data_IF_300270902993
#
_entry.id   IF_300270902993
#
_cell.length_a   1.000
_cell.length_b   1.000
_cell.length_c   1.000
_cell.angle_alpha   90.00
_cell.angle_beta   90.00
_cell.angle_gamma   90.00
#
_symmetry.space_group_name_H-M   'P 1'
#
loop_
_entity.id
_entity.type
_entity.pdbx_description
1 polymer ?
#
# COMPACT_ATOMS: atom_id res chain seq x y z
N UNK A 1 12.68 -25.15 7.36
CA UNK A 1 13.03 -23.70 8.10
C UNK A 1 12.96 -22.96 7.83
N UNK A 2 11.07 -22.61 8.52
CA UNK A 2 10.46 -21.51 8.10
C UNK A 2 10.02 -21.25 9.23
N UNK A 3 10.83 -19.95 9.30
CA UNK A 3 10.45 -18.71 10.54
C UNK A 3 10.56 -17.75 9.81
N UNK A 4 10.55 -17.30 8.76
CA UNK A 4 11.08 -16.25 8.13
C UNK A 4 10.02 -15.17 7.95
N UNK A 5 8.76 -15.42 7.44
CA UNK A 5 8.27 -14.90 6.27
C UNK A 5 6.96 -13.84 7.59
N UNK A 6 7.49 -14.31 8.67
CA UNK A 6 5.78 -13.43 9.31
C UNK A 6 6.28 -11.95 10.32
N UNK A 7 7.49 -11.79 10.70
CA UNK A 7 7.79 -10.46 10.71
C UNK A 7 7.99 -9.02 9.37
N UNK A 8 7.57 -9.66 8.49
CA UNK A 8 8.14 -8.45 7.14
C UNK A 8 6.89 -7.48 6.99
N UNK A 9 5.60 -8.00 8.24
CA UNK A 9 4.14 -6.81 7.50
C UNK A 9 3.66 -6.19 8.80
N UNK A 10 4.77 -4.90 9.30
CA UNK A 10 4.44 -4.31 9.90
C UNK A 10 5.60 -2.69 10.09
N UNK A 11 6.72 -2.89 9.72
CA UNK A 11 7.92 -1.85 10.07
C UNK A 11 9.23 -2.13 8.70
N UNK A 12 8.69 -1.73 7.63
CA UNK A 12 10.10 -0.91 6.54
C UNK A 12 8.91 -0.93 5.63
N UNK A 13 9.24 0.46 5.04
CA UNK A 13 9.55 1.10 4.12
C UNK A 13 9.33 2.77 4.60
N UNK A 14 10.18 3.06 4.94
CA UNK A 14 11.01 4.58 5.69
C UNK A 14 10.86 5.22 4.03
N UNK A 15 9.71 5.97 3.95
CA UNK A 15 9.73 6.26 1.99
C UNK A 15 10.70 6.83 1.61
N UNK A 16 11.73 7.50 2.37
CA UNK A 16 13.05 8.19 1.83
C UNK A 16 13.93 7.23 1.23
N UNK A 17 13.78 5.47 1.54
CA UNK A 17 14.71 4.57 1.73
C UNK A 17 14.12 3.95 0.43
N UNK A 18 12.48 4.15 0.43
CA UNK A 18 11.85 3.67 -0.96
C UNK A 18 12.50 4.10 -2.53
N UNK A 19 12.53 5.18 -2.16
CA UNK A 19 13.18 6.04 -3.45
C UNK A 19 14.81 5.54 -4.27
N UNK A 20 15.64 5.66 -3.10
CA UNK A 20 16.87 5.33 -3.13
C UNK A 20 16.99 4.01 -3.28
N UNK A 21 15.63 3.04 -2.78
CA UNK A 21 16.50 1.58 -3.07
C UNK A 21 15.91 1.40 -4.75
N UNK A 22 14.57 2.01 -4.91
CA UNK A 22 14.15 1.85 -6.56
C UNK A 22 15.35 2.00 -7.27
N UNK A 23 15.84 3.54 -7.12
CA UNK A 23 17.06 4.49 -7.82
C UNK A 23 17.90 3.10 -8.14
N UNK A 24 18.35 2.75 -6.94
CA UNK A 24 19.34 1.57 -7.28
C UNK A 24 19.12 0.09 -8.12
N UNK A 25 17.76 -0.38 -7.84
CA UNK A 25 17.39 -0.95 -8.28
C UNK A 25 17.36 -1.25 -9.86
N UNK A 26 16.78 0.08 -10.26
CA UNK A 26 16.81 0.22 -11.96
C UNK A 26 18.04 0.38 -12.65
N UNK A 27 18.81 1.07 -11.93
CA UNK A 27 20.16 1.34 -12.23
C UNK A 27 21.53 0.58 -12.18
N UNK A 28 21.00 -0.59 -11.15
CA UNK A 28 22.23 -1.31 -11.42
C UNK A 28 21.80 -2.55 -11.72
N UNK A 29 22.65 -3.52 -12.68
CA UNK A 29 23.13 -4.61 -13.24
C UNK A 29 23.19 -5.53 -11.91
N UNK A 30 22.85 -5.88 -11.29
CA UNK A 30 23.05 -6.92 -9.44
C UNK A 30 21.68 -8.30 -9.54
N UNK A 31 22.30 -9.39 -9.78
CA UNK A 31 21.26 -10.32 -9.91
C UNK A 31 20.75 -10.85 -8.34
N UNK A 32 21.38 -10.24 -7.20
CA UNK A 32 21.57 -10.45 -6.16
C UNK A 32 21.08 -9.29 -5.47
N UNK A 33 20.73 -8.10 -6.13
CA UNK A 33 20.45 -7.01 -5.80
C UNK A 33 18.77 -6.42 -5.57
N UNK A 34 18.59 -5.20 -4.84
CA UNK A 34 17.21 -5.03 -4.54
C UNK A 34 16.13 -4.93 -6.04
N UNK A 35 16.07 -4.94 -7.17
CA UNK A 35 15.58 -5.89 -8.20
C UNK A 35 14.94 -7.15 -8.16
N UNK A 36 15.80 -7.85 -7.95
CA UNK A 36 15.22 -9.60 -8.21
C UNK A 36 14.64 -9.53 -6.70
N UNK A 37 14.78 -8.58 -5.59
CA UNK A 37 13.57 -8.96 -4.21
C UNK A 37 12.29 -8.39 -4.54
N UNK A 38 12.42 -7.21 -5.49
CA UNK A 38 11.27 -6.81 -5.68
C UNK A 38 10.50 -7.57 -6.79
N UNK A 39 11.20 -8.16 -7.88
CA UNK A 39 10.30 -8.97 -8.80
C UNK A 39 9.57 -10.42 -7.74
N UNK A 40 10.64 -11.17 -7.06
CA UNK A 40 10.19 -12.37 -6.02
C UNK A 40 8.89 -11.35 -5.17
N UNK A 41 8.65 -10.63 -4.74
CA UNK A 41 7.59 -9.80 -4.01
C UNK A 41 6.32 -10.07 -4.92
N UNK A 42 6.95 -9.45 -6.01
CA UNK A 42 5.53 -9.17 -7.00
C UNK A 42 4.81 -10.82 -7.23
N UNK A 43 5.99 -11.12 -8.11
CA UNK A 43 5.31 -12.79 -8.53
C UNK A 43 4.97 -13.67 -7.31
N UNK A 44 5.31 -13.78 -6.13
CA UNK A 44 5.22 -14.44 -5.03
C UNK A 44 3.53 -13.99 -4.36
N UNK A 45 3.60 -12.73 -4.61
CA UNK A 45 2.17 -12.34 -4.24
C UNK A 45 1.52 -12.49 -5.07
N UNK A 46 1.39 -12.20 -6.51
CA UNK A 46 0.41 -12.57 -7.92
C UNK A 46 0.61 -14.46 -7.82
N UNK A 47 1.20 -14.90 -7.52
CA UNK A 47 1.04 -16.52 -7.67
C UNK A 47 0.31 -17.18 -6.28
N UNK A 48 0.44 -16.20 -5.12
CA UNK A 48 -0.19 -16.35 -3.98
C UNK A 48 -2.17 -16.33 -4.19
N UNK A 49 -1.70 -14.77 -4.07
CA UNK A 49 -3.35 -14.29 -4.64
C UNK A 49 -4.04 -14.57 -5.74
N UNK A 50 -3.39 -15.32 -6.89
CA UNK A 50 -4.01 -16.01 -7.69
C UNK A 50 -4.70 -17.02 -7.04
N UNK A 51 -3.62 -18.30 -6.69
CA UNK A 51 -4.32 -19.59 -6.07
C UNK A 51 -5.24 -18.90 -4.86
N UNK A 52 -5.09 -18.04 -4.37
CA UNK A 52 -6.64 -17.76 -3.32
C UNK A 52 -7.41 -17.56 -3.98
N UNK A 53 -7.70 -16.42 -4.92
CA UNK A 53 -8.65 -16.38 -5.87
C UNK A 53 -9.28 -17.13 -6.92
N UNK A 54 -8.50 -17.49 -7.52
CA UNK A 54 -8.99 -18.12 -8.98
C UNK A 54 -8.70 -19.73 -8.85
N UNK A 55 -8.06 -20.43 -7.74
CA UNK A 55 -8.01 -21.75 -7.63
C UNK A 55 -6.43 -22.37 -8.08
N UNK A 56 -5.74 -21.29 -8.84
CA UNK A 56 -4.12 -21.40 -9.15
C UNK A 56 -4.02 -22.24 -10.74
N UNK A 57 -2.59 -22.31 -10.94
CA UNK A 57 -2.29 -22.58 -11.79
C UNK A 57 -2.26 -24.42 -11.91
N UNK A 58 -2.90 -24.97 -11.15
CA UNK A 58 -2.74 -26.58 -11.00
C UNK A 58 -4.45 -27.27 -11.77
N UNK A 59 -5.02 -26.37 -12.98
CA UNK A 59 -5.70 -26.98 -13.77
C UNK A 59 -6.10 -25.86 -14.70
N UNK A 60 -5.06 -25.75 -15.09
CA UNK A 60 -5.65 -25.09 -16.37
C UNK A 60 -6.30 -25.32 -17.58
N UNK A 61 -7.19 -24.22 -18.04
CA UNK A 61 -8.32 -25.14 -19.09
C UNK A 61 -8.65 -24.59 -20.30
N UNK A 62 -8.08 -25.67 -21.37
CA UNK A 62 -7.30 -26.07 -22.51
C UNK A 62 -8.79 -25.99 -23.02
N UNK A 63 -9.38 -25.68 -24.31
CA UNK A 63 -10.64 -25.87 -25.15
C UNK A 63 -10.03 -26.99 -25.98
N UNK A 64 -11.33 -28.06 -27.09
CA UNK A 64 -10.70 -28.83 -27.91
C UNK A 64 -10.55 -27.34 -29.50
N UNK A 65 -9.64 -27.27 -29.93
CA UNK A 65 -9.22 -26.38 -31.05
C UNK A 65 -8.01 -25.57 -30.16
N UNK A 66 -7.92 -25.09 -29.32
CA UNK A 66 -7.01 -24.22 -29.09
C UNK A 66 -5.86 -24.04 -29.61
N UNK A 67 -5.06 -25.21 -29.81
CA UNK A 67 -3.80 -25.73 -30.67
C UNK A 67 -3.86 -25.23 -32.36
N UNK A 68 -5.06 -25.33 -32.50
CA UNK A 68 -5.41 -24.87 -34.08
C UNK A 68 -5.46 -23.33 -34.14
N UNK A 69 -5.90 -22.61 -33.34
CA UNK A 69 -6.20 -21.31 -32.80
C UNK A 69 -4.58 -20.84 -32.76
N UNK A 70 -4.33 -21.09 -32.21
CA UNK A 70 -2.74 -20.35 -31.63
C UNK A 70 -1.75 -20.75 -32.97
N UNK A 71 -2.05 -21.56 -33.77
CA UNK A 71 -1.25 -21.82 -34.33
C UNK A 71 -1.57 -21.15 -35.76
N UNK A 72 -2.57 -20.32 -36.33
CA UNK A 72 -3.17 -19.60 -36.90
C UNK A 72 -2.57 -18.27 -37.21
N UNK A 73 -1.54 -18.20 -38.49
CA UNK A 73 -0.89 -16.87 -38.87
C UNK A 73 -2.01 -15.62 -38.65
N UNK A 74 -1.74 -15.18 -37.50
CA UNK A 74 -2.61 -14.23 -36.66
C UNK A 74 -2.67 -12.75 -37.80
N UNK A 75 -3.50 -12.32 -38.31
CA UNK A 75 -4.18 -11.46 -38.94
C UNK A 75 -5.23 -10.85 -38.53
N UNK A 76 -5.69 -11.49 -37.83
CA UNK A 76 -6.67 -10.64 -37.07
C UNK A 76 -6.57 -10.66 -35.30
N UNK A 77 -6.00 -10.43 -34.24
CA UNK A 77 -6.13 -10.45 -32.89
C UNK A 77 -7.12 -10.84 -32.33
N UNK A 78 -8.13 -11.66 -32.50
CA UNK A 78 -9.19 -11.79 -31.79
C UNK A 78 -8.78 -12.13 -30.56
N UNK A 79 -10.13 -12.20 -29.39
CA UNK A 79 -10.14 -12.76 -28.12
C UNK A 79 -9.68 -13.93 -27.36
N UNK A 80 -10.05 -14.70 -28.58
CA UNK A 80 -10.15 -16.07 -29.06
C UNK A 80 -8.76 -16.68 -28.70
N UNK A 81 -8.25 -16.13 -29.91
CA UNK A 81 -6.67 -16.16 -30.10
C UNK A 81 -5.47 -16.36 -29.22
N UNK A 82 -5.89 -14.83 -28.51
CA UNK A 82 -5.09 -14.44 -27.54
C UNK A 82 -5.17 -15.37 -26.21
N UNK A 83 -6.59 -15.64 -26.10
CA UNK A 83 -6.80 -16.92 -24.66
C UNK A 83 -6.36 -17.83 -25.03
N UNK A 84 -6.22 -18.58 -26.01
CA UNK A 84 -5.97 -19.92 -26.74
C UNK A 84 -4.34 -19.93 -26.51
N UNK A 85 -3.75 -19.09 -27.01
CA UNK A 85 -2.08 -19.08 -26.96
C UNK A 85 -1.60 -18.74 -25.72
N UNK A 86 -2.18 -17.78 -24.98
CA UNK A 86 -2.00 -18.21 -23.19
C UNK A 86 -2.54 -19.08 -22.43
N UNK A 87 -3.58 -20.14 -22.83
CA UNK A 87 -3.41 -20.50 -22.34
C UNK A 87 -2.57 -22.24 -22.21
N UNK A 88 -2.34 -22.08 -23.78
CA UNK A 88 -1.30 -23.37 -24.20
C UNK A 88 0.01 -23.02 -23.25
N UNK A 89 0.07 -21.72 -22.91
CA UNK A 89 1.62 -21.51 -22.33
C UNK A 89 1.74 -21.02 -21.37
N UNK A 90 0.08 -21.18 -20.50
CA UNK A 90 0.29 -21.63 -19.14
C UNK A 90 0.27 -23.27 -19.15
N UNK A 91 0.42 -23.96 -19.93
CA UNK A 91 0.57 -25.47 -19.86
C UNK A 91 2.47 -26.08 -19.55
N UNK A 92 3.09 -24.87 -20.55
CA UNK A 92 4.66 -25.11 -20.51
C UNK A 92 5.74 -25.22 -19.23
N UNK A 93 5.02 -24.64 -18.36
CA UNK A 93 5.75 -24.84 -16.74
C UNK A 93 5.68 -26.14 -16.93
N UNK A 94 4.45 -27.06 -16.28
CA UNK A 94 4.40 -28.30 -15.85
C UNK A 94 4.24 -29.14 -17.13
N UNK A 95 4.77 -29.35 -18.77
CA UNK A 95 5.07 -29.91 -19.53
C UNK A 95 6.62 -29.96 -19.58
N UNK A 96 7.47 -29.15 -19.48
CA UNK A 96 8.45 -29.06 -19.98
C UNK A 96 9.45 -29.28 -18.39
N UNK A 97 8.86 -28.85 -17.32
CA UNK A 97 9.44 -28.57 -16.13
C UNK A 97 8.68 -29.78 -14.78
N UNK A 98 8.06 -29.97 -15.64
CA UNK A 98 7.04 -31.25 -14.32
C UNK A 98 6.38 -30.20 -13.13
N UNK A 99 6.20 -29.08 -13.51
CA UNK A 99 5.90 -27.97 -11.80
C UNK A 99 4.80 -27.13 -12.71
N UNK A 100 4.03 -26.67 -11.90
CA UNK A 100 2.67 -25.80 -12.36
C UNK A 100 3.53 -24.24 -12.01
N UNK A 101 2.92 -23.29 -12.52
CA UNK A 101 4.07 -21.58 -12.91
C UNK A 101 4.04 -21.42 -11.24
N UNK A 102 3.32 -21.55 -10.25
CA UNK A 102 3.23 -21.17 -9.03
C UNK A 102 4.10 -22.14 -7.65
N UNK A 103 4.88 -23.53 -8.47
CA UNK A 103 5.19 -24.20 -8.08
C UNK A 103 7.23 -24.14 -8.37
N UNK A 104 7.12 -23.26 -9.06
CA UNK A 104 8.41 -22.82 -10.12
C UNK A 104 9.37 -22.57 -8.47
N UNK A 105 10.63 -22.79 -8.68
CA UNK A 105 11.61 -21.82 -7.83
C UNK A 105 11.77 -20.57 -8.35
N UNK A 106 11.85 -19.59 -7.42
CA UNK A 106 11.79 -18.22 -7.68
C UNK A 106 13.26 -18.27 -7.02
N UNK A 107 14.72 -17.96 -8.37
CA UNK A 107 15.87 -18.11 -8.13
C UNK A 107 16.43 -16.80 -9.06
N UNK A 108 17.25 -16.31 -8.14
CA UNK A 108 18.12 -14.68 -9.41
C UNK A 108 18.55 -15.46 -10.64
N UNK A 109 19.00 -16.74 -10.75
CA UNK A 109 18.65 -17.39 -12.42
C UNK A 109 17.34 -17.86 -13.14
N UNK A 110 16.72 -17.80 -12.81
CA UNK A 110 15.04 -18.78 -12.77
C UNK A 110 14.32 -17.19 -12.69
N UNK A 111 14.32 -16.60 -12.22
CA UNK A 111 13.50 -15.08 -12.51
C UNK A 111 13.32 -14.70 -13.70
N UNK A 112 13.79 -14.69 -14.80
CA UNK A 112 13.75 -14.10 -16.16
C UNK A 112 13.01 -14.93 -16.95
N UNK A 113 13.02 -16.30 -16.68
CA UNK A 113 12.30 -17.48 -17.21
C UNK A 113 10.60 -17.29 -16.81
N UNK A 114 10.60 -17.21 -15.41
CA UNK A 114 9.26 -17.42 -14.38
C UNK A 114 8.58 -16.30 -14.58
N UNK A 115 9.36 -14.97 -14.85
CA UNK A 115 8.32 -13.80 -15.26
C UNK A 115 8.18 -13.65 -16.93
N UNK A 116 8.97 -14.19 -18.18
CA UNK A 116 8.72 -14.79 -19.32
C UNK A 116 7.25 -15.23 -19.20
N UNK A 117 7.77 -16.50 -18.49
CA UNK A 117 6.41 -18.13 -18.73
C UNK A 117 4.96 -17.22 -18.10
N UNK A 118 5.38 -16.37 -17.14
CA UNK A 118 3.81 -15.87 -16.41
C UNK A 118 3.20 -14.22 -17.51
N UNK A 119 4.46 -13.66 -17.93
CA UNK A 119 3.97 -12.95 -18.91
C UNK A 119 2.91 -13.05 -20.53
N UNK A 120 2.95 -14.57 -20.64
CA UNK A 120 2.65 -14.99 -21.70
C UNK A 120 1.74 -15.75 -21.37
N UNK A 121 1.26 -16.14 -20.23
CA UNK A 121 0.61 -17.12 -19.61
C UNK A 121 -0.50 -16.33 -18.50
N UNK A 122 -0.79 -15.22 -18.25
CA UNK A 122 -1.42 -13.95 -17.93
C UNK A 122 -2.65 -14.57 -18.27
N UNK A 123 -3.14 -13.75 -19.42
CA UNK A 123 -4.57 -14.17 -19.89
C UNK A 123 -5.42 -15.31 -20.21
N UNK A 124 -4.82 -16.25 -19.99
CA UNK A 124 -5.32 -17.83 -19.77
C UNK A 124 -6.77 -18.00 -19.55
N UNK A 125 -7.56 -18.77 -20.38
CA UNK A 125 -8.41 -18.68 -20.26
C UNK A 125 -9.27 -19.06 -18.70
N UNK A 126 -10.25 -18.31 -18.24
CA UNK A 126 -11.09 -18.97 -16.84
C UNK A 126 -11.34 -19.98 -16.80
N UNK A 127 -11.95 -20.82 -16.03
CA UNK A 127 -12.49 -21.59 -16.10
C UNK A 127 -13.51 -21.01 -15.56
N UNK A 128 -14.85 -21.66 -16.55
CA UNK A 128 -16.27 -21.30 -16.30
C UNK A 128 -16.69 -20.86 -14.81
N UNK A 129 -16.05 -21.44 -13.65
CA UNK A 129 -16.42 -21.04 -12.30
C UNK A 129 -16.01 -19.73 -12.30
N UNK A 130 -14.39 -19.73 -12.58
CA UNK A 130 -14.23 -18.87 -11.71
C UNK A 130 -14.06 -17.15 -12.67
N UNK A 131 -14.44 -17.77 -13.81
CA UNK A 131 -15.06 -16.33 -15.27
C UNK A 131 -16.40 -15.53 -14.33
N UNK A 132 -17.43 -15.95 -13.95
CA UNK A 132 -18.25 -15.23 -13.23
C UNK A 132 -17.95 -15.00 -11.88
N UNK A 133 -17.00 -15.55 -11.19
CA UNK A 133 -16.17 -14.93 -9.64
C UNK A 133 -15.75 -13.84 -10.47
N UNK A 134 -14.67 -13.82 -11.15
CA UNK A 134 -13.98 -12.95 -11.87
C UNK A 134 -14.61 -11.24 -11.76
N UNK A 135 -15.62 -11.72 -12.92
CA UNK A 135 -16.65 -10.17 -13.64
C UNK A 135 -17.50 -10.11 -12.39
N UNK A 136 -17.49 -10.66 -11.51
CA UNK A 136 -18.53 -10.66 -10.18
C UNK A 136 -17.52 -9.35 -9.52
N UNK A 137 -16.44 -9.95 -8.55
CA UNK A 137 -15.74 -9.18 -7.90
C UNK A 137 -14.59 -8.56 -8.55
N UNK A 138 -13.82 -8.84 -9.26
CA UNK A 138 -12.91 -7.58 -10.02
C UNK A 138 -13.57 -6.80 -10.57
N UNK A 139 -15.15 -6.16 -10.55
CA UNK A 139 -15.66 -4.95 -11.06
C UNK A 139 -15.91 -5.18 -12.54
N UNK A 140 -16.61 -6.08 -12.91
CA UNK A 140 -16.33 -6.39 -14.48
C UNK A 140 -15.27 -6.88 -15.37
N UNK A 141 -13.81 -7.53 -14.58
CA UNK A 141 -12.58 -7.72 -15.17
C UNK A 141 -12.87 -8.50 -16.71
N UNK A 142 -12.21 -7.82 -18.28
CA UNK A 142 -12.38 -8.61 -19.00
C UNK A 142 -10.62 -9.08 -19.20
N UNK A 143 -10.72 -9.82 -20.49
CA UNK A 143 -9.17 -10.09 -21.39
C UNK A 143 -8.54 -8.98 -21.13
N UNK A 144 -8.91 -7.90 -22.06
CA UNK A 144 -8.02 -6.99 -22.46
C UNK A 144 -7.80 -5.73 -20.64
N UNK A 145 -8.38 -6.18 -19.82
CA UNK A 145 -7.74 -5.22 -18.37
C UNK A 145 -6.62 -6.00 -17.82
N UNK A 146 -6.39 -7.26 -18.31
CA UNK A 146 -5.26 -8.21 -18.09
C UNK A 146 -3.58 -7.15 -18.24
N UNK A 147 -3.22 -6.67 -17.46
CA UNK A 147 -1.95 -5.52 -17.49
C UNK A 147 -0.83 -7.03 -18.31
N UNK A 148 -0.41 -7.88 -17.88
CA UNK A 148 0.62 -8.42 -18.79
C UNK A 148 0.12 -8.89 -20.05
N UNK A 149 -0.71 -9.09 -20.52
CA UNK A 149 -1.57 -9.05 -21.63
C UNK A 149 -1.53 -7.60 -22.58
N UNK A 150 -1.97 -6.92 -21.65
CA UNK A 150 -1.53 -4.95 -22.40
C UNK A 150 -0.32 -4.71 -22.72
N UNK A 151 1.13 -5.32 -21.95
CA UNK A 151 2.37 -5.42 -22.10
C UNK A 151 2.65 -6.06 -23.02
N UNK A 152 2.07 -7.31 -23.41
CA UNK A 152 2.66 -8.46 -24.76
C UNK A 152 2.17 -7.34 -25.84
N UNK A 153 0.88 -7.05 -25.86
CA UNK A 153 0.33 -6.07 -27.50
C UNK A 153 1.47 -5.23 -27.93
N UNK A 154 1.41 -4.10 -26.60
CA UNK A 154 1.85 -3.09 -27.04
C UNK A 154 3.53 -2.62 -26.99
N UNK A 155 3.94 -3.46 -26.54
CA UNK A 155 5.70 -3.87 -26.18
C UNK A 155 6.35 -4.81 -26.26
N UNK A 156 5.72 -6.11 -27.26
CA UNK A 156 6.12 -7.37 -27.98
C UNK A 156 7.63 -7.91 -28.05
N UNK A 157 8.20 -6.41 -28.25
CA UNK A 157 9.76 -6.31 -28.39
C UNK A 157 10.67 -7.28 -26.85
N UNK A 158 10.27 -6.11 -25.65
CA UNK A 158 10.54 -6.78 -24.52
C UNK A 158 10.39 -8.40 -23.98
N UNK A 159 9.20 -9.27 -24.34
CA UNK A 159 8.64 -10.51 -24.46
C UNK A 159 9.90 -11.36 -24.80
N UNK A 160 9.79 -10.49 -26.22
CA UNK A 160 11.10 -11.11 -27.01
C UNK A 160 12.24 -11.08 -26.93
N UNK A 161 12.47 -10.16 -25.41
CA UNK A 161 14.21 -10.13 -25.27
C UNK A 161 14.56 -10.61 -24.14
N UNK A 162 13.35 -11.36 -23.04
CA UNK A 162 13.28 -11.63 -21.79
C UNK A 162 14.07 -13.34 -22.38
N UNK A 163 13.48 -13.85 -23.28
CA UNK A 163 13.91 -14.74 -23.90
C UNK A 163 15.57 -15.29 -24.40
N UNK A 164 15.95 -14.00 -24.53
CA UNK A 164 17.51 -13.72 -25.04
C UNK A 164 18.34 -13.24 -23.82
N UNK A 165 17.79 -12.69 -22.90
CA UNK A 165 18.45 -11.26 -22.01
C UNK A 165 17.83 -11.50 -20.86
N UNK A 166 19.14 -11.48 -19.86
CA UNK A 166 18.42 -11.62 -18.54
C UNK A 166 17.88 -10.36 -18.14
N UNK A 167 16.64 -10.24 -16.96
CA UNK A 167 15.65 -9.10 -16.21
C UNK A 167 16.73 -8.00 -16.32
N UNK A 168 17.88 -8.59 -15.50
CA UNK A 168 19.15 -7.46 -14.59
C UNK A 168 20.11 -6.93 -15.90
N UNK A 169 19.94 -7.39 -17.22
CA UNK A 169 20.65 -6.65 -18.39
C UNK A 169 19.63 -5.54 -18.69
N UNK A 170 18.58 -5.46 -18.46
CA UNK A 170 17.54 -4.82 -19.11
C UNK A 170 17.71 -3.09 -19.01
N UNK A 171 17.80 -2.03 -19.68
CA UNK A 171 17.02 -0.89 -19.96
C UNK A 171 16.36 -0.14 -18.35
N UNK A 172 16.95 0.96 -18.23
CA UNK A 172 16.10 1.33 -16.75
C UNK A 172 14.20 1.06 -17.13
N UNK A 173 14.14 2.04 -18.11
CA UNK A 173 12.65 2.14 -18.64
C UNK A 173 11.79 0.58 -18.85
N UNK A 174 13.17 -0.15 -19.25
CA UNK A 174 11.81 -1.72 -19.51
C UNK A 174 11.95 -2.40 -18.11
N UNK A 175 13.22 -2.56 -17.13
CA UNK A 175 12.55 -2.77 -16.05
C UNK A 175 11.23 -1.96 -15.40
N UNK A 176 11.06 -0.79 -15.48
CA UNK A 176 10.14 0.00 -14.61
C UNK A 176 8.93 -0.57 -15.43
N UNK A 177 8.74 -0.62 -16.57
CA UNK A 177 7.62 -1.07 -17.68
C UNK A 177 6.91 -2.70 -16.88
N UNK A 178 8.25 -3.33 -16.89
CA UNK A 178 7.81 -5.04 -15.81
C UNK A 178 7.40 -4.47 -14.40
N UNK A 179 8.01 -3.73 -13.60
CA UNK A 179 7.19 -3.62 -12.30
C UNK A 179 6.35 -3.23 -12.37
N UNK A 180 6.01 -1.93 -12.93
CA UNK A 180 4.67 -1.32 -13.32
C UNK A 180 3.38 -2.11 -13.73
N UNK A 181 3.86 -3.15 -14.54
CA UNK A 181 2.94 -4.05 -15.18
C UNK A 181 2.45 -5.32 -14.15
N UNK A 182 3.23 -5.68 -12.93
CA UNK A 182 3.21 -6.29 -12.11
C UNK A 182 2.51 -5.91 -10.58
N UNK A 183 2.88 -4.48 -10.48
CA UNK A 183 1.92 -4.01 -9.52
C UNK A 183 0.66 -3.48 -9.70
N UNK A 184 0.16 -3.40 -11.22
CA UNK A 184 -1.32 -3.22 -11.75
C UNK A 184 -1.82 -4.49 -11.36
N UNK A 185 -1.23 -5.60 -11.75
CA UNK A 185 -2.06 -6.36 -12.01
C UNK A 185 -1.63 -6.80 -10.59
N UNK A 186 -1.14 -6.82 -9.17
CA UNK A 186 -1.75 -7.19 -8.23
C UNK A 186 -2.60 -6.38 -7.34
N UNK A 187 -2.59 -5.15 -7.75
CA UNK A 187 -4.04 -4.15 -7.83
C UNK A 187 -5.15 -4.67 -8.28
N UNK A 188 -4.95 -5.14 -9.25
CA UNK A 188 -6.43 -5.90 -10.45
C UNK A 188 -7.34 -7.04 -9.01
N UNK A 189 -6.50 -7.45 -8.50
CA UNK A 189 -7.04 -8.71 -7.41
C UNK A 189 -8.00 -7.90 -5.84
N UNK A 190 -8.88 -8.94 -5.84
CA UNK A 190 -9.99 -8.42 -5.01
C UNK A 190 -9.11 -8.01 -3.25
N UNK A 191 -8.00 -8.93 -3.18
CA UNK A 191 -7.89 -9.00 -1.46
C UNK A 191 -6.57 -8.22 -1.32
N UNK A 192 -5.89 -7.10 -2.22
CA UNK A 192 -5.11 -6.00 -2.38
C UNK A 192 -6.05 -4.87 -2.31
N UNK A 193 -7.17 -4.79 -2.96
CA UNK A 193 -7.85 -3.88 -3.05
C UNK A 193 -8.82 -3.51 -1.63
N UNK A 194 -9.20 -4.48 -1.65
CA UNK A 194 -9.77 -4.50 -0.23
C UNK A 194 -9.37 -3.96 1.18
N UNK A 195 -7.60 -4.79 1.20
CA UNK A 195 -7.03 -4.74 2.50
C UNK A 195 -6.62 -2.63 1.99
N UNK A 196 -6.90 -2.27 0.61
CA UNK A 196 -5.80 -1.01 0.51
C UNK A 196 -7.78 -0.14 0.82
N UNK A 197 -8.61 -0.04 0.68
CA UNK A 197 -9.88 0.31 0.98
C UNK A 197 -10.02 0.60 2.21
N UNK A 198 -9.92 -0.69 2.89
CA UNK A 198 -9.35 -0.35 4.28
C UNK A 198 -8.89 0.03 5.18
N UNK A 199 -7.52 0.02 4.69
CA UNK A 199 -6.59 0.90 5.19
C UNK A 199 -6.71 2.35 5.07
N UNK A 200 -7.25 3.03 3.79
CA UNK A 200 -8.12 3.86 3.81
C UNK A 200 -8.77 4.67 4.81
N UNK A 201 -9.39 3.53 4.80
CA UNK A 201 -10.86 4.01 5.47
C UNK A 201 -10.25 4.13 7.12
N UNK A 202 -9.37 3.31 7.42
CA UNK A 202 -8.41 3.49 8.70
C UNK A 202 -7.67 5.27 8.84
N UNK A 203 -7.14 5.05 7.64
CA UNK A 203 -5.97 6.54 7.44
C UNK A 203 -7.28 7.80 7.86
N UNK A 204 -8.42 7.53 7.30
CA UNK A 204 -9.12 8.89 7.32
C UNK A 204 -9.93 9.03 8.48
N UNK A 205 -10.21 7.49 9.76
CA UNK A 205 -10.64 8.21 10.67
C UNK A 205 -9.81 8.32 11.79
N UNK A 206 -8.40 8.10 11.48
CA UNK A 206 -7.46 8.01 12.38
C UNK A 206 -7.06 9.60 12.21
N UNK A 207 -6.97 10.77 11.36
CA UNK A 207 -7.17 11.51 10.80
C UNK A 207 -8.00 12.28 11.40
N UNK A 208 -9.46 11.94 11.13
CA UNK A 208 -10.35 12.93 11.77
C UNK A 208 -10.13 12.98 13.43
N UNK A 209 -10.07 11.76 14.31
CA UNK A 209 -9.95 11.62 15.40
C UNK A 209 -8.47 12.56 15.57
N UNK A 210 -7.68 12.87 14.81
CA UNK A 210 -6.29 13.67 15.29
C UNK A 210 -7.13 14.95 15.15
N UNK A 211 -8.21 15.68 14.40
CA UNK A 211 -8.60 16.83 14.47
C UNK A 211 -9.52 16.74 15.45
N UNK A 212 -10.18 16.25 16.06
CA UNK A 212 -10.74 16.54 17.25
C UNK A 212 -10.25 16.59 18.26
N UNK A 213 -9.16 16.22 18.69
CA UNK A 213 -8.31 15.79 19.69
C UNK A 213 -7.36 17.22 19.38
N UNK A 214 -7.17 17.71 18.74
CA UNK A 214 -6.81 19.03 18.59
C UNK A 214 -7.66 20.39 19.11
N UNK A 215 -8.96 19.79 18.55
CA UNK A 215 -9.87 20.79 18.84
C UNK A 215 -10.33 20.43 20.32
N UNK A 216 -10.07 19.48 21.25
CA UNK A 216 -10.33 19.33 22.40
C UNK A 216 -9.33 19.95 23.24
N UNK A 217 -8.01 19.77 22.68
CA UNK A 217 -6.62 20.05 23.46
C UNK A 217 -6.97 21.82 23.28
N UNK A 218 -7.25 22.38 22.48
CA UNK A 218 -7.63 23.85 22.35
C UNK A 218 -8.73 24.30 23.09
N UNK A 219 -9.46 23.36 23.19
CA UNK A 219 -10.69 24.08 24.43
C UNK A 219 -10.49 23.66 25.84
N UNK A 220 -9.29 22.67 25.75
CA UNK A 220 -9.30 22.74 27.21
C UNK A 220 -8.56 24.20 27.51
N UNK A 221 -7.47 24.28 26.97
CA UNK A 221 -6.52 25.59 27.30
C UNK A 221 -7.45 26.90 27.16
N UNK A 222 -8.77 26.67 26.12
CA UNK A 222 -8.83 28.05 26.71
C UNK A 222 -10.04 28.46 27.83
N UNK A 223 -10.28 26.63 28.20
CA UNK A 223 -11.37 26.77 29.48
C UNK A 223 -9.88 27.30 30.96
N UNK A 224 -8.66 26.41 30.81
CA UNK A 224 -7.60 26.68 32.09
C UNK A 224 -7.43 27.91 32.01
N UNK A 225 -7.15 28.74 30.75
CA UNK A 225 -7.41 30.61 30.72
C UNK A 225 -8.27 31.10 31.17
N UNK A 226 -9.13 30.92 31.01
CA UNK A 226 -10.51 31.24 31.38
C UNK A 226 -10.68 31.32 32.93
N UNK A 227 -10.82 30.04 33.23
CA UNK A 227 -10.71 29.56 34.97
C UNK A 227 -9.69 30.36 35.76
N UNK A 228 -8.33 30.59 34.85
CA UNK A 228 -7.00 31.12 35.49
C UNK A 228 -7.52 32.93 35.67
N UNK A 229 -8.42 33.39 34.80
CA UNK A 229 -8.82 35.04 34.69
C UNK A 229 -9.59 34.82 35.88
N UNK A 230 -10.66 33.54 35.93
CA UNK A 230 -11.68 34.06 36.98
C UNK A 230 -11.26 33.82 38.36
N UNK A 231 -10.54 32.94 39.03
CA UNK A 231 -9.30 32.90 39.70
C UNK A 231 -8.69 34.63 40.14
N UNK A 232 -7.92 34.79 38.98
CA UNK A 232 -7.47 36.14 39.66
C UNK A 232 -8.49 37.38 39.83
N UNK A 233 -9.72 37.13 38.94
CA UNK A 233 -10.95 38.42 39.31
C UNK A 233 -10.84 38.31 40.60
N UNK A 234 -11.54 36.81 41.36
CA UNK A 234 -11.80 36.61 42.73
C UNK A 234 -10.77 37.15 43.78
N UNK A 235 -9.78 36.91 43.56
CA UNK A 235 -8.60 37.61 44.62
C UNK A 235 -8.43 38.33 44.70
N UNK A 236 -8.70 39.55 43.50
CA UNK A 236 -8.67 40.73 43.26
C UNK A 236 -9.83 41.12 43.70
N UNK A 237 -10.93 40.76 43.89
CA UNK A 237 -12.23 41.38 44.38
C UNK A 237 -11.87 41.15 45.98
N UNK A 238 -12.12 39.90 46.10
CA UNK A 238 -11.67 39.41 48.06
C UNK A 238 -10.53 40.60 48.82
N UNK A 239 -9.29 41.06 47.76
CA UNK A 239 -8.40 41.88 47.92
C UNK A 239 -8.80 43.31 48.65
N UNK A 240 -10.11 44.21 47.84
CA UNK A 240 -10.41 45.03 47.08
C UNK A 240 -11.41 45.33 48.40
N UNK A 241 -12.23 44.17 48.88
CA UNK A 241 -13.28 43.90 50.01
C UNK A 241 -12.53 44.05 51.59
N UNK A 242 -11.01 43.75 51.28
CA UNK A 242 -10.31 43.46 52.58
C UNK A 242 -9.77 45.35 52.93
N UNK A 243 -9.25 45.71 51.83
CA UNK A 243 -8.64 47.36 51.72
C UNK A 243 -9.92 48.40 52.01
N UNK A 244 -10.89 47.83 51.62
CA UNK A 244 -12.42 48.83 51.94
C UNK A 244 -12.77 49.01 53.31
N UNK A 245 -12.54 47.15 53.86
CA UNK A 245 -13.08 46.68 55.39
C UNK A 245 -11.91 47.80 56.43
N UNK A 246 -10.32 47.90 56.08
CA UNK A 246 -9.45 48.30 56.60
C UNK A 246 -9.64 49.99 56.96
N UNK A 247 -9.75 50.38 55.28
CA UNK A 247 -10.44 52.04 55.09
C UNK A 247 -11.60 52.34 55.89
N UNK A 248 -12.44 51.88 55.94
CA UNK A 248 -13.50 51.67 56.63
C UNK A 248 -13.13 51.72 58.18
N UNK A 249 -12.55 50.90 58.80
CA UNK A 249 -11.78 51.01 60.01
C UNK A 249 -11.02 51.69 60.48
N UNK A 250 -10.32 52.47 59.79
CA UNK A 250 -9.45 53.54 60.27
C UNK A 250 -10.32 54.93 59.75
N UNK A 251 -11.35 54.60 58.77
CA UNK A 251 -12.37 56.23 58.60
C UNK A 251 -12.99 56.14 60.15
N UNK A 252 -13.67 54.94 61.12
CA UNK A 252 -14.17 54.46 61.97
C UNK A 252 -13.54 55.13 63.45
N UNK A 253 -12.00 54.73 63.19
CA UNK A 253 -11.22 55.06 64.42
C UNK A 253 -11.65 56.25 64.61
N UNK A 254 -10.79 57.34 63.32
CA UNK A 254 -10.34 58.58 63.11
C UNK A 254 -11.52 59.47 63.85
N UNK A 255 -12.95 58.72 63.66
CA UNK A 255 -14.49 59.33 64.21
C UNK A 255 -14.32 59.20 65.66
N UNK A 256 -13.56 58.54 65.97
CA UNK A 256 -13.58 57.99 67.83
C UNK A 256 -12.24 59.02 68.38
N UNK A 257 -11.55 59.26 67.28
CA UNK A 257 -10.53 60.02 68.24
C UNK A 257 -9.22 59.44 68.91
N UNK A 258 -8.96 58.17 68.25
CA UNK A 258 -7.80 57.15 68.81
C UNK A 258 -6.48 58.04 67.88
N UNK A 259 -5.69 58.04 68.61
CA UNK A 259 -4.32 58.05 68.09
C UNK A 259 -3.38 56.83 66.66
N UNK A 260 -2.97 56.99 65.67
CA UNK A 260 -2.70 56.24 64.85
C UNK A 260 -1.60 55.08 65.28
N UNK A 261 -2.05 54.15 65.15
CA UNK A 261 -0.46 52.72 65.30
C UNK A 261 0.79 53.15 64.90
N UNK A 262 1.29 54.06 65.79
CA UNK A 262 2.71 53.51 65.05
C UNK A 262 3.56 52.34 64.32
N UNK A 263 4.17 53.04 62.93
CA UNK A 263 4.25 51.86 61.94
C UNK A 263 5.81 51.17 62.10
N UNK A 264 5.32 50.10 63.01
CA UNK A 264 6.77 48.93 63.54
C UNK A 264 7.79 48.79 62.19
N UNK A 265 8.24 49.37 62.23
CA UNK A 265 9.55 49.66 61.18
C UNK A 265 10.63 48.34 61.97
N UNK A 266 10.39 47.31 61.81
CA UNK A 266 11.01 45.80 62.03
C UNK A 266 11.87 46.01 60.56
N UNK A 267 13.13 46.52 60.59
CA UNK A 267 14.00 45.69 59.71
C UNK A 267 14.20 43.82 60.38
#
# INVERSE_FOLDING_TARGET
>A
MFLGISSMQKTSFPMVYALDLLSKAIMKQDHDGPLCDLFFFFLSNIFRTHMEEEGGYDRIHVEPGDKELASEAVTHLSDEVLQASASLSATWPHAFQGFDLNKLELDSYTLTEVLRLYLISSSCRPRPEDRVWRYQHRGSYMVYDDTPLKLCIDHPHLVQKLSKVSVYSLKPDEKLSFLMCLLHQLLSYVTPRDFLDETWEHLQQAKQAFRDDKWAEKRREKEAIAERIRWKGEQNALEKQARQKVLEEKLRRSELGLPEPEEDAHR
#
